data_IF_706927157428
#
_entry.id   IF_706927157428
#
_cell.length_a   1.000
_cell.length_b   1.000
_cell.length_c   1.000
_cell.angle_alpha   90.00
_cell.angle_beta   90.00
_cell.angle_gamma   90.00
#
_symmetry.space_group_name_H-M   'P 1'
#
loop_
_entity.id
_entity.type
_entity.pdbx_description
1 polymer ?
#
# COMPACT_ATOMS: atom_id res chain seq x y z
N UNK A 1 -17.06 -2.44 -20.06
CA UNK A 1 -17.46 -2.05 -19.02
C UNK A 1 -16.06 -2.39 -18.01
N UNK A 2 -16.28 -4.45 -18.15
CA UNK A 2 -15.77 -5.28 -16.63
C UNK A 2 -14.29 -5.57 -17.55
N UNK A 3 -14.36 -5.20 -19.50
CA UNK A 3 -12.32 -5.23 -19.26
C UNK A 3 -11.31 -4.09 -19.01
N UNK A 4 -12.12 -2.86 -18.80
CA UNK A 4 -11.13 -1.75 -17.95
C UNK A 4 -11.08 -1.88 -17.03
N UNK A 5 -11.60 -2.83 -16.36
CA UNK A 5 -11.13 -3.00 -14.39
C UNK A 5 -10.47 -4.29 -14.23
N UNK A 6 -9.62 -4.86 -15.20
CA UNK A 6 -8.99 -5.79 -15.10
C UNK A 6 -7.99 -5.11 -16.49
N UNK A 7 -7.55 -4.41 -16.72
CA UNK A 7 -6.78 -3.46 -17.74
C UNK A 7 -6.05 -3.04 -16.40
N UNK A 8 -4.37 -3.63 -16.47
CA UNK A 8 -3.57 -2.99 -15.43
C UNK A 8 -2.95 -1.76 -15.62
N UNK A 9 -3.22 -1.11 -17.10
CA UNK A 9 -2.74 0.24 -17.60
C UNK A 9 -3.65 1.35 -17.31
N UNK A 10 -4.73 0.76 -17.27
CA UNK A 10 -5.82 2.08 -17.08
C UNK A 10 -6.36 1.94 -15.75
N UNK A 11 -6.02 0.87 -14.62
CA UNK A 11 -6.39 0.58 -13.26
C UNK A 11 -5.15 1.25 -12.78
N UNK A 12 -3.61 0.97 -13.21
CA UNK A 12 -2.69 1.98 -12.51
C UNK A 12 -2.90 3.57 -12.78
N UNK A 13 -3.16 4.18 -14.03
CA UNK A 13 -3.37 5.38 -14.00
C UNK A 13 -4.66 6.28 -13.24
N UNK A 14 -5.48 5.27 -12.98
CA UNK A 14 -7.16 5.40 -12.35
C UNK A 14 -6.24 5.23 -10.93
N UNK A 15 -5.64 4.66 -10.17
CA UNK A 15 -5.45 4.52 -8.78
C UNK A 15 -4.01 6.02 -8.35
N UNK A 16 -2.54 6.17 -9.68
CA UNK A 16 -2.45 7.45 -9.20
C UNK A 16 -2.54 8.17 -8.99
N UNK A 17 -4.11 8.75 -9.72
CA UNK A 17 -4.62 9.77 -10.05
C UNK A 17 -5.79 9.99 -8.69
N UNK A 18 -6.08 8.61 -8.19
CA UNK A 18 -7.17 8.56 -6.94
C UNK A 18 -7.51 7.12 -6.19
N UNK A 19 -6.52 6.87 -4.97
CA UNK A 19 -6.16 5.78 -4.71
C UNK A 19 -7.17 5.31 -4.18
N UNK A 20 -8.52 5.73 -4.32
CA UNK A 20 -9.70 5.03 -4.63
C UNK A 20 -10.39 4.38 -5.37
N UNK A 21 -9.75 4.36 -6.49
CA UNK A 21 -9.84 3.32 -7.86
C UNK A 21 -9.87 1.95 -7.58
N UNK A 22 -8.74 1.59 -6.36
CA UNK A 22 -8.22 0.36 -6.52
C UNK A 22 -9.61 -0.29 -6.02
N UNK A 23 -10.85 0.02 -5.32
CA UNK A 23 -11.92 -0.56 -5.04
C UNK A 23 -13.37 -1.49 -6.19
N UNK A 24 -12.58 -0.62 -7.55
CA UNK A 24 -13.53 -1.01 -8.61
C UNK A 24 -12.61 -2.00 -9.60
N UNK A 25 -11.21 -2.14 -9.21
CA UNK A 25 -10.25 -3.32 -10.04
C UNK A 25 -10.85 -4.51 -9.69
N UNK A 26 -10.65 -5.20 -11.15
CA UNK A 26 -10.84 -6.47 -10.92
C UNK A 26 -9.20 -7.24 -9.53
N UNK A 27 -10.08 -8.36 -8.75
CA UNK A 27 -9.33 -8.95 -7.58
C UNK A 27 -7.90 -9.27 -8.04
N UNK A 28 -7.37 -9.73 -8.89
CA UNK A 28 -6.20 -10.35 -9.79
C UNK A 28 -5.33 -9.15 -9.80
N UNK A 29 -5.76 -7.51 -10.21
CA UNK A 29 -5.54 -6.60 -9.66
C UNK A 29 -5.25 -6.03 -8.18
N UNK A 30 -5.83 -6.49 -7.49
CA UNK A 30 -6.20 -6.10 -6.10
C UNK A 30 -5.05 -7.30 -5.12
N UNK A 31 -4.69 -7.84 -6.28
CA UNK A 31 -3.06 -8.86 -5.43
C UNK A 31 -2.17 -8.47 -6.32
N UNK A 32 -1.95 -7.39 -7.18
CA UNK A 32 -1.01 -6.72 -8.26
C UNK A 32 0.05 -5.90 -7.13
N UNK A 33 0.85 -6.23 -6.46
CA UNK A 33 2.04 -5.34 -5.31
C UNK A 33 2.23 -3.90 -6.54
N UNK A 34 2.08 -3.88 -7.30
CA UNK A 34 2.73 -2.46 -8.07
C UNK A 34 1.56 -1.64 -7.86
N UNK A 35 0.61 -2.31 -8.41
CA UNK A 35 -0.97 -1.32 -8.82
C UNK A 35 -1.25 -1.14 -7.08
N UNK A 36 -1.79 -1.84 -6.14
CA UNK A 36 -2.01 -1.88 -4.51
C UNK A 36 -0.54 -0.25 -4.15
N UNK A 37 0.55 -0.99 -4.35
CA UNK A 37 1.50 0.27 -3.90
C UNK A 37 1.43 1.54 -4.52
N UNK A 38 0.96 1.91 -5.59
CA UNK A 38 0.86 3.05 -5.91
C UNK A 38 -0.37 3.67 -5.41
N UNK A 39 -1.76 3.03 -5.49
CA UNK A 39 -3.16 3.09 -4.53
C UNK A 39 -2.61 3.53 -3.42
N UNK A 40 -1.25 3.01 -2.73
CA UNK A 40 -1.54 2.89 -1.00
C UNK A 40 -0.31 4.42 -0.96
N UNK A 41 0.48 5.10 -1.95
CA UNK A 41 1.48 6.16 -2.34
C UNK A 41 0.04 7.28 -1.72
N UNK A 42 -0.80 7.07 -2.62
CA UNK A 42 -2.00 8.26 -2.77
C UNK A 42 -2.90 8.03 -1.78
N UNK A 43 -3.57 7.38 -0.92
CA UNK A 43 -4.17 7.16 0.24
C UNK A 43 -3.80 5.84 0.98
N UNK A 44 -3.88 5.92 2.36
CA UNK A 44 -3.64 5.40 3.44
C UNK A 44 -4.62 4.30 3.20
N UNK A 45 -5.92 4.60 3.14
CA UNK A 45 -7.07 3.76 3.60
C UNK A 45 -7.62 2.88 2.55
N UNK A 46 -6.86 3.00 1.03
CA UNK A 46 -7.16 2.20 0.16
C UNK A 46 -5.89 0.35 0.41
N UNK A 47 -5.38 0.68 1.24
CA UNK A 47 -5.09 -0.92 1.75
C UNK A 47 -6.49 -1.84 2.62
N UNK A 48 -7.63 -0.97 2.86
CA UNK A 48 -9.10 -1.96 2.89
C UNK A 48 -9.32 -2.96 2.12
N UNK A 49 -8.95 -2.21 0.64
CA UNK A 49 -9.13 -3.34 -0.60
C UNK A 49 -8.31 -3.97 -1.06
N UNK A 50 -7.21 -4.23 -0.71
CA UNK A 50 -6.09 -4.68 -1.08
C UNK A 50 -6.34 -6.11 -0.85
N UNK A 51 -5.89 -7.28 -1.83
CA UNK A 51 -6.15 -8.86 -1.19
C UNK A 51 -5.12 -9.36 0.30
N UNK A 52 -5.69 -10.14 0.95
CA UNK A 52 -5.50 -10.49 2.29
C UNK A 52 -4.01 -11.11 2.17
N UNK A 53 -3.35 -11.60 0.93
CA UNK A 53 -2.25 -11.97 0.69
C UNK A 53 -1.13 -10.98 0.59
N UNK A 54 -1.35 -10.07 -0.11
CA UNK A 54 -0.48 -8.82 0.36
C UNK A 54 -0.64 -8.32 1.97
N UNK A 55 -1.19 -8.02 2.34
CA UNK A 55 -1.95 -7.39 3.75
C UNK A 55 -0.64 -8.35 4.71
N UNK A 56 -1.08 -9.90 4.36
CA UNK A 56 -0.62 -10.78 5.33
C UNK A 56 1.72 -10.73 4.77
N UNK A 57 1.74 -9.90 4.06
CA UNK A 57 2.93 -10.07 3.34
C UNK A 57 3.94 -9.09 3.88
N UNK A 58 4.58 -9.08 4.49
CA UNK A 58 5.73 -8.63 5.78
C UNK A 58 6.81 -7.48 4.93
N UNK A 59 7.13 -8.13 3.55
CA UNK A 59 8.03 -6.70 2.54
C UNK A 59 7.02 -6.08 2.06
N UNK A 60 6.44 -6.45 1.45
CA UNK A 60 5.10 -5.27 1.15
C UNK A 60 4.95 -4.47 2.19
N UNK A 61 3.90 -5.04 3.12
CA UNK A 61 3.70 -4.32 4.36
C UNK A 61 4.83 -2.88 4.58
N UNK A 62 5.98 -3.63 5.12
CA UNK A 62 7.30 -2.82 5.82
C UNK A 62 7.82 -1.78 4.09
N UNK A 63 6.95 -1.91 2.50
CA UNK A 63 7.35 -0.85 1.86
C UNK A 63 5.77 0.35 1.40
N UNK A 64 4.97 -0.33 2.10
CA UNK A 64 4.21 0.58 2.22
C UNK A 64 3.97 1.43 3.58
N UNK A 65 4.66 1.01 4.73
CA UNK A 65 4.65 1.59 5.69
C UNK A 65 5.44 2.67 5.99
N UNK A 66 6.51 2.61 4.56
CA UNK A 66 7.69 3.43 4.18
C UNK A 66 6.64 5.08 3.97
N UNK A 67 5.88 4.66 2.88
CA UNK A 67 4.74 5.59 2.11
C UNK A 67 3.47 6.04 3.08
N UNK A 68 2.89 5.52 4.16
CA UNK A 68 1.77 5.59 4.62
C UNK A 68 1.88 4.98 6.18
N UNK A 69 2.19 5.67 7.20
CA UNK A 69 1.82 4.67 8.65
C UNK A 69 0.83 4.33 9.09
N UNK A 70 0.07 4.68 8.65
CA UNK A 70 -1.69 3.90 8.41
C UNK A 70 -1.80 2.59 7.53
N UNK A 71 -0.64 2.36 7.15
CA UNK A 71 -0.48 1.31 6.33
C UNK A 71 -0.78 0.04 7.22
N UNK A 72 0.12 -0.13 8.84
CA UNK A 72 0.40 -0.94 9.59
C UNK A 72 -1.09 -1.78 10.20
N UNK A 73 -2.24 -0.21 10.43
CA UNK A 73 -3.14 -0.22 10.83
C UNK A 73 -4.01 -1.31 9.96
N UNK A 74 -4.06 -1.63 8.55
CA UNK A 74 -4.67 -2.55 7.91
C UNK A 74 -3.71 -4.27 7.67
N UNK A 75 -2.33 -4.20 7.69
CA UNK A 75 -1.72 -5.40 8.39
C UNK A 75 -2.31 -6.41 9.01
N UNK A 76 -2.44 -7.85 8.50
CA UNK A 76 -2.52 -9.24 9.16
C UNK A 76 -2.12 -8.70 11.06
N UNK A 77 -3.15 -9.46 11.48
CA UNK A 77 -2.71 -9.04 12.89
C UNK A 77 -1.23 -9.79 13.79
N UNK A 78 -1.04 -10.98 12.91
CA UNK A 78 -0.05 -11.33 12.54
C UNK A 78 1.24 -10.45 12.63
N UNK A 79 1.30 -9.61 11.28
CA UNK A 79 2.34 -8.77 11.19
C UNK A 79 2.31 -7.32 12.44
N UNK A 80 0.83 -7.46 12.50
CA UNK A 80 0.66 -6.20 13.84
C UNK A 80 1.40 -6.49 15.26
N UNK A 81 1.09 -7.95 15.44
CA UNK A 81 1.70 -8.48 16.73
C UNK A 81 3.27 -8.64 16.65
N UNK A 82 3.81 -9.13 15.00
CA UNK A 82 5.16 -9.07 15.31
C UNK A 82 6.14 -7.52 15.21
N UNK A 83 6.26 -7.81 16.64
CA UNK A 83 7.22 -6.45 16.98
C UNK A 83 8.19 -6.20 16.13
N UNK A 84 8.78 -7.22 15.72
CA UNK A 84 10.11 -6.66 14.48
C UNK A 84 9.69 -6.07 13.79
N UNK A 85 8.56 -6.35 12.36
CA UNK A 85 7.52 -5.55 11.69
C UNK A 85 7.52 -3.94 12.16
N UNK A 86 6.82 -3.81 13.18
CA UNK A 86 6.38 -2.92 13.85
C UNK A 86 7.45 -1.88 14.01
N UNK A 87 8.62 -2.28 14.48
CA UNK A 87 9.92 -1.36 14.76
C UNK A 87 10.46 -1.15 13.81
N UNK A 88 10.98 -2.11 12.43
CA UNK A 88 11.13 -1.57 11.35
C UNK A 88 10.82 -0.89 10.80
N UNK A 89 9.25 -0.41 10.64
CA UNK A 89 8.02 0.49 9.94
C UNK A 89 8.31 1.42 10.81
N UNK A 90 8.92 1.37 12.43
CA UNK A 90 8.89 3.12 12.97
C UNK A 90 9.95 3.60 12.94
N UNK A 91 11.35 2.50 12.38
CA UNK A 91 12.50 3.19 12.09
C UNK A 91 12.74 3.78 10.61
N UNK A 92 11.93 3.08 10.02
CA UNK A 92 12.11 3.94 8.25
C UNK A 92 11.28 5.24 8.31
N UNK A 93 9.98 4.65 8.78
CA UNK A 93 9.42 6.30 9.04
C UNK A 93 9.89 7.45 9.78
N UNK A 94 11.35 7.16 10.61
CA UNK A 94 11.46 8.16 11.22
C UNK A 94 13.15 8.45 10.03
N UNK A 95 13.04 8.00 9.41
CA UNK A 95 14.17 8.06 8.13
C UNK A 95 13.66 8.86 7.32
N UNK A 96 12.57 8.45 6.97
CA UNK A 96 11.76 9.13 5.79
C UNK A 96 11.08 10.99 6.23
N UNK A 97 10.90 10.99 7.35
CA UNK A 97 10.77 12.41 7.83
C UNK A 97 12.40 13.46 8.05
N UNK A 98 13.18 12.72 8.41
CA UNK A 98 14.51 13.18 7.76
C UNK A 98 15.40 13.77 6.85
N UNK A 99 14.46 13.00 5.85
CA UNK A 99 15.15 13.39 4.49
C UNK A 99 14.33 13.98 3.47
N UNK A 100 13.06 13.91 3.49
CA UNK A 100 12.04 15.09 3.29
C UNK A 100 12.70 16.86 3.50
N UNK A 101 13.26 16.82 4.60
CA UNK A 101 13.66 18.15 5.18
C UNK A 101 14.64 18.78 4.47
N UNK A 102 15.22 17.86 3.49
CA UNK A 102 16.78 18.44 3.14
C UNK A 102 16.42 18.90 1.65
N UNK A 103 15.06 18.83 0.71
CA UNK A 103 14.93 19.26 -0.35
C UNK A 103 14.35 20.45 -0.58
N UNK A 104 14.84 21.21 -0.22
CA UNK A 104 14.31 22.69 -0.77
C UNK A 104 15.67 23.51 -1.02
#
# INVERSE_FOLDING_TARGET
ADELKSDRAIVLEAVKRSGGALQYAADELKSDRTIVLAAVKQCGHVFSYAADELRSDRNFMLEAVKHSADALQFASNELKSDRSVVLEALREQGQNFRTRDTAE
#
